data_IF_510338045307
#
_entry.id   IF_510338045307
#
_cell.length_a   1.000
_cell.length_b   1.000
_cell.length_c   1.000
_cell.angle_alpha   90.00
_cell.angle_beta   90.00
_cell.angle_gamma   90.00
#
_symmetry.space_group_name_H-M   'P 1'
#
loop_
_entity.id
_entity.type
_entity.pdbx_description
1 polymer ?
#
# COMPACT_ATOMS: atom_id res chain seq x y z
N UNK A 1 16.10 -18.73 7.89
CA UNK A 1 17.25 -17.38 7.76
C UNK A 1 17.17 -17.18 9.39
N UNK A 2 18.33 -17.79 9.79
CA UNK A 2 18.47 -17.53 11.70
C UNK A 2 18.61 -16.44 11.97
N UNK A 3 17.88 -15.44 12.74
CA UNK A 3 17.76 -14.49 13.29
C UNK A 3 19.58 -14.58 14.10
N UNK A 4 20.43 -13.31 13.70
CA UNK A 4 21.06 -13.29 14.75
C UNK A 4 21.19 -12.67 15.88
N UNK A 5 20.05 -12.12 16.07
CA UNK A 5 19.58 -11.71 17.59
C UNK A 5 19.05 -13.19 18.65
N UNK A 6 20.15 -12.72 19.68
CA UNK A 6 19.44 -13.72 20.10
C UNK A 6 17.40 -13.53 20.75
N UNK A 7 17.28 -12.84 21.30
CA UNK A 7 15.68 -12.57 21.57
C UNK A 7 14.31 -13.55 20.42
N UNK A 8 14.95 -13.30 19.13
CA UNK A 8 13.86 -14.12 18.16
C UNK A 8 14.57 -15.36 17.54
N UNK A 9 15.54 -16.24 18.72
CA UNK A 9 15.79 -17.01 18.42
C UNK A 9 14.44 -18.55 18.44
N UNK A 10 13.50 -18.17 19.55
CA UNK A 10 12.58 -19.30 19.43
C UNK A 10 11.39 -18.95 18.55
N UNK A 11 11.32 -17.30 18.74
CA UNK A 11 9.89 -16.62 18.00
C UNK A 11 10.08 -16.51 16.69
N UNK A 12 10.80 -16.19 15.98
CA UNK A 12 11.52 -15.83 14.63
C UNK A 12 11.09 -13.68 14.72
N UNK A 13 11.36 -13.22 13.78
CA UNK A 13 11.51 -12.07 13.62
C UNK A 13 10.18 -11.64 13.02
N UNK A 14 9.00 -10.86 13.62
CA UNK A 14 7.76 -10.53 13.13
C UNK A 14 8.28 -9.54 11.76
N UNK A 15 7.27 -9.92 10.59
CA UNK A 15 7.23 -9.43 9.22
C UNK A 15 6.87 -7.52 9.33
N UNK A 16 6.48 -7.44 10.28
CA UNK A 16 6.08 -5.84 10.70
C UNK A 16 7.60 -5.40 10.86
N UNK A 17 7.94 -6.02 11.52
CA UNK A 17 9.15 -4.92 11.96
C UNK A 17 10.15 -4.79 10.89
N UNK A 18 10.28 -5.61 10.03
CA UNK A 18 11.05 -5.42 8.27
C UNK A 18 10.50 -4.11 7.51
N UNK A 19 8.82 -4.51 7.61
CA UNK A 19 8.13 -3.31 6.52
C UNK A 19 7.68 -2.12 7.75
N UNK A 20 7.64 -1.84 8.67
CA UNK A 20 7.39 -0.71 9.63
C UNK A 20 7.43 0.56 8.80
N UNK A 21 9.09 0.71 8.84
CA UNK A 21 8.98 1.89 8.43
C UNK A 21 8.81 2.61 7.06
N UNK A 22 8.62 1.44 5.92
CA UNK A 22 7.81 1.97 4.55
C UNK A 22 6.37 1.86 4.47
N UNK A 23 5.97 1.41 5.48
CA UNK A 23 4.51 1.29 5.99
C UNK A 23 4.09 2.50 6.93
N UNK A 24 5.19 3.15 7.58
CA UNK A 24 4.67 4.32 7.91
C UNK A 24 5.06 5.43 7.25
N UNK A 25 6.19 5.83 5.82
CA UNK A 25 6.39 6.54 5.49
C UNK A 25 5.15 6.67 4.48
N UNK A 26 4.51 5.41 3.89
CA UNK A 26 3.60 5.15 2.83
C UNK A 26 2.02 6.00 3.36
N UNK A 27 1.97 5.66 5.03
CA UNK A 27 0.79 6.22 5.87
C UNK A 27 1.16 7.57 5.59
N UNK A 28 2.17 8.02 6.18
CA UNK A 28 2.25 9.45 6.43
C UNK A 28 2.50 10.26 4.98
N UNK A 29 2.95 10.23 3.97
CA UNK A 29 2.31 10.38 2.92
C UNK A 29 1.19 10.67 2.28
N UNK A 30 0.38 9.30 2.42
CA UNK A 30 -1.02 9.79 1.99
C UNK A 30 -1.65 10.56 2.80
N UNK A 31 -1.45 10.37 4.17
CA UNK A 31 -1.80 11.19 5.26
C UNK A 31 -1.88 12.84 4.79
N UNK A 32 -0.66 13.52 4.62
CA UNK A 32 0.28 14.61 4.45
C UNK A 32 -0.45 15.20 3.36
N UNK A 33 -0.58 14.52 2.35
CA UNK A 33 -1.10 14.67 0.59
C UNK A 33 -2.55 15.12 1.20
N UNK A 34 -3.84 14.25 1.85
CA UNK A 34 -4.83 14.62 1.78
C UNK A 34 -5.06 16.17 2.59
N UNK A 35 -3.89 16.30 3.64
CA UNK A 35 -3.49 17.79 4.40
C UNK A 35 -3.45 18.53 3.84
N UNK A 36 -2.73 18.39 2.61
CA UNK A 36 -2.43 19.46 1.35
C UNK A 36 -3.30 19.64 0.36
N UNK A 37 -4.32 18.97 -0.13
CA UNK A 37 -5.59 18.95 -0.38
C UNK A 37 -6.75 20.01 0.36
N UNK A 38 -6.90 19.65 1.72
CA UNK A 38 -7.83 20.42 2.66
C UNK A 38 -7.16 21.88 2.63
N UNK A 39 -6.33 22.18 2.30
CA UNK A 39 -5.09 23.37 1.99
C UNK A 39 -5.13 23.81 0.77
N UNK A 40 -5.44 23.22 0.25
CA UNK A 40 -5.40 23.60 -1.30
C UNK A 40 -5.36 25.02 -1.87
N UNK A 41 -6.39 25.55 -1.22
CA UNK A 41 -6.84 26.73 -1.83
C UNK A 41 -7.55 27.68 0.00
N UNK A 42 -6.69 28.56 0.18
CA UNK A 42 -6.51 29.70 1.33
C UNK A 42 -7.05 30.90 1.04
N UNK A 43 -8.34 31.74 1.50
CA UNK A 43 -8.59 32.35 0.96
C UNK A 43 -8.07 33.62 2.14
N UNK A 44 -7.39 34.67 1.18
CA UNK A 44 -6.29 35.46 1.94
C UNK A 44 -7.56 36.87 2.07
N UNK A 45 -8.09 37.37 3.08
CA UNK A 45 -8.15 39.01 3.73
C UNK A 45 -7.43 39.68 4.13
N UNK A 46 -7.24 41.01 3.14
CA UNK A 46 -6.28 41.83 3.57
C UNK A 46 -6.74 43.20 4.22
N UNK A 47 -6.91 43.20 5.43
CA UNK A 47 -7.93 44.13 6.20
C UNK A 47 -7.25 45.58 6.45
N UNK A 48 -7.25 46.77 6.85
CA UNK A 48 -6.60 47.71 6.93
C UNK A 48 -6.90 47.62 8.43
N UNK A 49 -5.32 47.96 9.39
CA UNK A 49 -5.40 48.13 10.65
C UNK A 49 -5.74 46.50 11.35
N UNK A 50 -6.09 45.92 10.59
CA UNK A 50 -6.15 44.47 11.65
C UNK A 50 -5.13 44.12 12.64
N UNK A 51 -3.72 44.57 12.77
CA UNK A 51 -2.74 44.65 13.98
C UNK A 51 -3.51 45.38 14.72
N UNK A 52 -3.96 46.42 14.38
CA UNK A 52 -4.55 47.24 15.81
C UNK A 52 -6.13 46.90 16.56
N UNK A 53 -6.20 46.30 15.57
CA UNK A 53 -8.16 46.54 16.06
C UNK A 53 -7.89 45.36 16.78
N UNK A 54 -7.18 43.95 16.29
CA UNK A 54 -6.76 42.74 17.21
C UNK A 54 -6.13 42.86 18.96
N UNK A 55 -5.33 44.02 18.70
CA UNK A 55 -5.44 44.27 20.42
C UNK A 55 -6.47 44.89 21.18
N UNK A 56 -7.99 45.09 21.11
CA UNK A 56 -8.50 45.26 21.40
C UNK A 56 -9.63 44.29 21.67
N UNK A 57 -10.38 43.52 22.99
CA UNK A 57 -10.64 42.85 22.86
C UNK A 57 -12.10 42.81 22.59
N UNK A 58 -12.87 44.44 21.84
CA UNK A 58 -14.11 44.12 20.78
C UNK A 58 -13.81 44.28 19.08
N UNK A 59 -12.55 44.64 19.06
CA UNK A 59 -12.55 44.44 17.58
C UNK A 59 -11.71 43.18 17.48
N UNK A 60 -11.16 42.17 18.16
CA UNK A 60 -11.08 41.06 18.01
C UNK A 60 -12.46 40.09 17.79
N UNK A 61 -13.50 40.18 18.42
CA UNK A 61 -14.81 39.92 18.39
C UNK A 61 -15.65 40.52 17.13
N UNK A 62 -15.18 41.51 16.50
CA UNK A 62 -15.99 42.02 15.51
C UNK A 62 -15.24 41.69 14.14
N UNK A 63 -14.09 41.53 14.29
CA UNK A 63 -13.11 40.69 13.00
C UNK A 63 -13.49 39.20 13.05
N UNK A 64 -13.74 38.65 14.30
CA UNK A 64 -14.02 37.25 14.22
C UNK A 64 -15.84 37.06 13.73
N UNK A 65 -16.66 38.05 14.05
CA UNK A 65 -18.16 37.84 13.29
C UNK A 65 -17.98 38.15 12.24
N UNK A 66 -17.09 39.21 11.98
CA UNK A 66 -16.86 39.01 9.90
C UNK A 66 -16.41 37.80 9.41
N UNK A 67 -15.72 37.45 9.64
CA UNK A 67 -14.98 36.56 8.95
C UNK A 67 -16.00 35.21 8.98
N UNK A 68 -16.95 34.89 10.12
CA UNK A 68 -17.75 34.12 10.25
C UNK A 68 -18.68 34.06 9.22
N UNK A 69 -19.11 35.67 9.16
CA UNK A 69 -20.36 36.17 8.05
C UNK A 69 -19.62 35.55 6.80
N UNK A 70 -18.34 36.01 6.52
CA UNK A 70 -17.89 35.55 5.10
C UNK A 70 -17.92 34.23 4.90
N UNK A 71 -17.43 33.28 5.71
CA UNK A 71 -17.13 32.15 5.36
C UNK A 71 -18.81 31.16 5.45
N UNK A 72 -19.85 31.90 6.43
CA UNK A 72 -21.40 31.65 5.64
C UNK A 72 -21.77 32.17 4.72
N UNK A 73 -21.66 32.88 3.62
CA UNK A 73 -21.75 34.20 2.74
C UNK A 73 -21.23 33.04 1.73
N UNK A 74 -19.72 32.37 1.84
CA UNK A 74 -19.02 31.30 0.94
C UNK A 74 -20.57 30.31 0.64
N UNK A 75 -20.43 29.50 1.66
CA UNK A 75 -21.18 28.59 1.44
C UNK A 75 -22.10 28.77 0.83
N UNK A 76 -23.01 29.54 0.60
CA UNK A 76 -24.66 29.69 0.43
C UNK A 76 -24.68 30.33 -1.38
N UNK A 77 -23.67 31.86 -1.23
CA UNK A 77 -24.04 32.70 -2.22
C UNK A 77 -22.42 33.00 -3.74
N UNK A 78 -21.96 31.60 -2.95
CA UNK A 78 -20.20 31.59 -3.61
C UNK A 78 -20.06 32.97 -4.34
N UNK A 79 -20.08 33.85 -3.46
CA UNK A 79 -19.78 35.58 -3.31
C UNK A 79 -19.37 36.51 -2.38
N UNK A 80 -18.66 36.90 -2.42
CA UNK A 80 -18.18 37.87 -1.17
C UNK A 80 -18.14 38.97 -1.71
N UNK A 81 -19.11 39.86 -0.79
CA UNK A 81 -18.52 41.40 -0.69
C UNK A 81 -17.64 41.95 0.28
N UNK A 82 -16.58 42.94 -0.12
CA UNK A 82 -15.51 43.69 0.58
C UNK A 82 -15.52 45.11 0.02
N UNK A 83 -15.30 45.94 1.50
CA UNK A 83 -15.37 47.21 1.14
C UNK A 83 -14.07 47.18 0.09
N UNK A 84 -14.39 48.53 -0.88
CA UNK A 84 -13.87 48.69 -1.95
C UNK A 84 -12.69 49.57 -1.62
N UNK A 85 -12.55 50.69 -0.27
CA UNK A 85 -11.72 51.19 0.03
C UNK A 85 -11.16 50.46 1.35
N UNK A 86 -9.84 49.92 0.61
CA UNK A 86 -8.71 49.69 1.80
C UNK A 86 -8.95 47.74 2.14
N UNK A 87 -9.52 46.76 1.44
CA UNK A 87 -9.92 45.79 1.90
C UNK A 87 -9.36 44.89 0.38
N UNK A 88 -9.05 43.69 0.69
CA UNK A 88 -8.65 43.05 -0.75
C UNK A 88 -8.37 41.43 -0.76
N UNK A 89 -9.34 40.90 -1.64
CA UNK A 89 -9.38 39.29 -1.74
C UNK A 89 -8.80 38.15 -2.40
N UNK A 90 -7.81 37.55 -2.34
CA UNK A 90 -7.15 36.54 -3.24
C UNK A 90 -7.84 35.10 -2.52
N UNK A 91 -7.51 34.29 -4.07
CA UNK A 91 -6.85 32.68 -3.83
C UNK A 91 -5.50 32.65 -3.93
N UNK A 92 -4.99 32.38 -2.68
CA UNK A 92 -3.38 31.25 -3.07
C UNK A 92 -3.90 29.90 -3.10
N UNK A 93 -3.89 29.61 -4.05
CA UNK A 93 -3.30 28.49 -5.14
C UNK A 93 -2.32 27.32 -4.63
N UNK A 94 -2.19 26.85 -4.08
CA UNK A 94 -1.03 25.32 -3.85
C UNK A 94 -0.89 24.48 -5.11
N UNK A 95 0.16 24.37 -6.00
CA UNK A 95 0.21 23.53 -7.21
C UNK A 95 0.55 21.99 -6.15
N UNK A 96 -0.23 21.20 -6.09
CA UNK A 96 0.40 19.99 -6.39
C UNK A 96 0.80 19.19 -7.31
N UNK A 97 1.62 19.50 -7.95
CA UNK A 97 2.57 18.90 -8.69
C UNK A 97 3.87 18.06 -8.26
N UNK A 98 3.74 16.84 -8.24
CA UNK A 98 4.79 15.85 -7.48
C UNK A 98 4.43 15.32 -6.26
N UNK A 99 3.34 15.62 -5.76
CA UNK A 99 2.13 15.03 -4.29
C UNK A 99 1.59 13.61 -4.99
N UNK A 100 1.20 13.34 -6.01
CA UNK A 100 1.12 11.94 -6.60
C UNK A 100 2.43 10.84 -6.90
N UNK A 101 3.77 11.49 -6.95
CA UNK A 101 5.05 11.26 -7.61
C UNK A 101 5.52 10.50 -6.67
N UNK A 102 5.43 11.45 -5.02
CA UNK A 102 5.81 11.06 -3.60
C UNK A 102 4.74 9.79 -3.10
N UNK A 103 3.75 9.95 -3.35
CA UNK A 103 2.64 8.38 -2.57
C UNK A 103 3.35 7.83 -4.13
N UNK A 104 3.28 7.34 -4.92
CA UNK A 104 3.28 6.35 -5.65
C UNK A 104 5.15 5.73 -5.53
N UNK A 105 6.02 6.74 -5.50
CA UNK A 105 7.42 6.49 -4.53
C UNK A 105 7.39 5.81 -3.45
N UNK A 106 6.13 6.03 -2.44
CA UNK A 106 6.57 5.34 -1.49
C UNK A 106 5.51 4.06 -1.41
N UNK A 107 4.77 4.10 -1.85
CA UNK A 107 3.93 3.10 -2.24
C UNK A 107 4.77 1.69 -3.51
N UNK A 108 5.80 2.03 -4.59
CA UNK A 108 6.44 1.32 -4.87
C UNK A 108 7.50 0.74 -3.36
N UNK A 109 8.23 1.70 -2.74
CA UNK A 109 9.21 1.39 -2.04
C UNK A 109 8.67 -0.01 -1.02
N UNK A 110 7.08 0.59 -0.08
CA UNK A 110 6.34 -0.72 0.33
C UNK A 110 6.32 -1.66 -0.42
N UNK A 111 5.68 -2.16 -1.48
CA UNK A 111 5.78 -3.08 -2.37
C UNK A 111 7.42 -3.98 -2.67
N UNK A 112 8.28 -3.03 -2.86
CA UNK A 112 9.61 -3.58 -2.94
C UNK A 112 10.18 -4.22 -1.50
N UNK A 113 9.66 -3.61 -0.91
CA UNK A 113 10.12 -4.05 1.40
C UNK A 113 9.50 -5.49 1.21
N UNK A 114 8.08 -5.19 1.15
CA UNK A 114 7.13 -6.95 1.27
C UNK A 114 7.35 -7.70 0.33
N UNK A 115 8.12 -7.38 -0.76
CA UNK A 115 7.85 -8.40 -2.03
C UNK A 115 6.81 -8.82 -2.79
N UNK A 116 5.61 -7.89 -2.84
CA UNK A 116 4.50 -8.23 -3.09
C UNK A 116 4.03 -7.11 -4.11
N UNK A 117 3.54 -7.38 -5.37
CA UNK A 117 2.51 -6.91 -6.23
C UNK A 117 2.44 -5.35 -5.85
N UNK A 118 2.08 -4.28 -6.10
CA UNK A 118 1.48 -3.34 -6.33
C UNK A 118 0.12 -3.51 -6.84
N UNK A 119 -0.75 -4.20 -7.62
CA UNK A 119 -1.51 -4.91 -7.99
C UNK A 119 -2.28 -5.99 -6.74
N UNK A 120 -1.30 -6.52 -5.76
CA UNK A 120 -2.16 -7.40 -4.85
C UNK A 120 -2.17 -6.58 -4.09
N UNK A 121 -0.95 -5.60 -3.46
CA UNK A 121 -1.12 -4.88 -2.28
C UNK A 121 -2.45 -3.64 -2.30
N UNK A 122 -2.27 -3.00 -3.08
CA UNK A 122 -3.08 -1.63 -3.58
C UNK A 122 -4.58 -1.99 -4.71
N UNK A 123 -4.23 -3.47 -5.08
CA UNK A 123 -5.80 -3.18 -6.47
C UNK A 123 -5.23 -2.45 -7.46
N UNK A 124 -4.24 -1.41 -7.82
CA UNK A 124 -3.60 -1.00 -9.34
C UNK A 124 -3.16 -1.81 -9.66
N UNK A 125 -2.89 -1.33 -11.22
CA UNK A 125 -2.15 -2.17 -12.57
C UNK A 125 -1.10 -1.10 -11.95
N UNK A 126 0.54 -1.32 -12.16
CA UNK A 126 1.08 -0.92 -12.20
C UNK A 126 1.14 0.84 -13.77
N UNK A 127 1.50 1.63 -13.64
CA UNK A 127 1.79 2.89 -14.22
C UNK A 127 2.66 2.55 -15.63
N UNK A 128 1.95 2.52 -16.32
CA UNK A 128 2.64 2.15 -17.69
C UNK A 128 1.52 1.78 -18.56
N UNK A 129 2.09 2.03 -20.10
CA UNK A 129 0.48 2.11 -21.54
C UNK A 129 0.28 0.38 -21.51
N UNK A 130 1.86 -0.21 -21.02
CA UNK A 130 1.79 -2.19 -21.83
C UNK A 130 1.55 -2.60 -20.25
N UNK A 131 1.37 -2.31 -19.16
CA UNK A 131 1.62 -3.24 -17.85
C UNK A 131 0.43 -4.13 -17.47
N UNK A 132 -0.02 -4.88 -17.71
CA UNK A 132 -1.26 -5.61 -17.07
C UNK A 132 -0.88 -6.13 -15.69
N UNK A 133 0.40 -6.01 -15.15
CA UNK A 133 0.66 -6.30 -14.09
C UNK A 133 0.81 -8.11 -14.30
N UNK A 134 0.69 -9.00 -15.36
CA UNK A 134 0.93 -10.28 -15.26
C UNK A 134 2.61 -10.44 -15.14
N UNK A 135 3.33 -10.26 -15.29
CA UNK A 135 5.12 -10.49 -15.10
C UNK A 135 5.28 -10.40 -13.96
N UNK A 136 4.44 -9.17 -13.04
CA UNK A 136 4.51 -9.10 -11.47
C UNK A 136 4.18 -9.47 -10.90
N UNK A 137 2.99 -10.59 -11.54
CA UNK A 137 2.07 -12.02 -10.61
C UNK A 137 2.78 -13.32 -11.09
N UNK A 138 3.33 -13.38 -12.10
CA UNK A 138 4.33 -14.40 -12.45
C UNK A 138 5.29 -14.52 -11.59
N UNK A 139 5.78 -13.29 -11.32
CA UNK A 139 7.27 -13.30 -10.71
C UNK A 139 7.46 -13.67 -8.75
N UNK A 140 6.31 -12.52 -8.86
CA UNK A 140 5.41 -12.95 -7.18
C UNK A 140 5.12 -14.65 -6.73
N UNK A 141 4.26 -15.36 -7.26
CA UNK A 141 3.93 -16.61 -7.29
C UNK A 141 5.49 -17.59 -7.90
N UNK A 142 6.25 -17.03 -8.51
CA UNK A 142 7.42 -17.86 -8.81
C UNK A 142 8.22 -17.91 -7.40
N UNK A 143 8.06 -16.80 -6.41
CA UNK A 143 8.38 -16.14 -5.61
C UNK A 143 7.79 -17.07 -4.12
N UNK A 144 6.85 -17.43 -4.12
CA UNK A 144 6.01 -18.23 -3.22
C UNK A 144 6.36 -19.86 -3.77
N UNK A 145 6.09 -20.13 -4.41
CA UNK A 145 6.72 -21.23 -5.13
C UNK A 145 8.01 -22.20 -4.34
N UNK A 146 9.37 -20.91 -4.46
CA UNK A 146 10.15 -21.36 -4.53
C UNK A 146 10.34 -21.28 -2.88
N UNK A 147 9.47 -20.64 -1.84
CA UNK A 147 8.99 -20.67 -0.35
C UNK A 147 8.80 -21.74 -0.07
N UNK A 148 7.43 -22.41 -0.71
CA UNK A 148 7.01 -23.95 -0.68
C UNK A 148 7.53 -24.54 -1.13
N UNK A 149 8.35 -24.75 -1.60
CA UNK A 149 9.33 -26.31 -2.10
C UNK A 149 10.64 -26.08 -1.20
N UNK A 150 11.43 -24.59 -1.04
CA UNK A 150 12.35 -24.41 -0.40
C UNK A 150 12.26 -24.78 1.40
N UNK A 151 11.53 -24.35 1.72
CA UNK A 151 11.05 -24.19 3.10
C UNK A 151 9.79 -25.13 3.79
N UNK A 152 9.11 -24.89 2.98
CA UNK A 152 7.80 -25.71 3.57
C UNK A 152 7.97 -27.28 3.65
N UNK A 153 7.96 -27.35 2.10
CA UNK A 153 8.36 -29.01 1.91
C UNK A 153 8.92 -29.90 2.78
N UNK A 154 9.97 -29.33 3.26
CA UNK A 154 11.04 -30.40 4.22
C UNK A 154 10.25 -30.60 5.39
N UNK A 155 9.79 -29.48 5.99
CA UNK A 155 9.13 -29.55 7.22
C UNK A 155 7.96 -30.43 7.23
N UNK A 156 7.05 -30.00 6.56
CA UNK A 156 5.93 -30.86 5.93
C UNK A 156 6.09 -32.46 5.87
N UNK A 157 7.04 -32.80 4.87
CA UNK A 157 7.21 -34.14 4.62
C UNK A 157 7.82 -34.36 6.06
N UNK A 158 8.56 -34.04 6.79
CA UNK A 158 9.09 -34.38 8.23
C UNK A 158 7.64 -34.71 9.08
N UNK A 159 7.11 -33.48 9.33
CA UNK A 159 5.44 -34.28 10.12
C UNK A 159 4.91 -35.68 10.09
N UNK A 160 5.04 -35.61 7.95
CA UNK A 160 4.13 -36.46 7.64
C UNK A 160 4.78 -38.01 7.49
N UNK A 161 5.88 -37.93 7.63
CA UNK A 161 6.54 -39.16 7.84
C UNK A 161 6.41 -39.64 9.46
N UNK A 162 6.51 -38.46 10.71
CA UNK A 162 6.40 -39.07 11.64
C UNK A 162 4.82 -39.74 11.93
N UNK A 163 3.93 -38.83 11.63
CA UNK A 163 2.81 -39.65 11.37
C UNK A 163 2.77 -40.69 11.16
N UNK A 164 2.96 -41.19 9.73
CA UNK A 164 2.73 -42.07 9.07
C UNK A 164 4.04 -43.34 9.87
N UNK A 165 4.46 -43.09 10.65
CA UNK A 165 5.75 -43.54 11.42
C UNK A 165 4.36 -44.31 12.66
N UNK A 166 3.82 -43.82 13.54
CA UNK A 166 3.07 -43.88 14.31
C UNK A 166 1.89 -44.88 13.55
N UNK A 167 1.35 -44.47 12.23
CA UNK A 167 0.79 -45.00 12.22
C UNK A 167 0.94 -46.88 11.80
N UNK A 168 1.90 -46.88 11.17
CA UNK A 168 2.83 -48.15 11.55
C UNK A 168 2.89 -49.24 12.53
N UNK A 169 3.59 -47.71 13.58
CA UNK A 169 3.67 -48.64 14.80
C UNK A 169 2.26 -49.33 15.46
N UNK A 170 0.93 -48.33 15.14
CA UNK A 170 -0.12 -49.17 15.86
C UNK A 170 -0.62 -50.32 14.68
N UNK A 171 -0.21 -50.22 14.36
CA UNK A 171 -0.32 -51.61 12.92
C UNK A 171 -1.70 -50.73 12.38
N UNK A 172 -1.81 -50.05 11.48
CA UNK A 172 -3.16 -49.65 11.10
C UNK A 172 -2.18 -49.90 9.34
N UNK A 173 -1.28 -49.80 8.99
CA UNK A 173 -0.47 -50.05 7.76
C UNK A 173 0.45 -51.26 8.11
N UNK A 174 1.16 -51.88 7.41
CA UNK A 174 2.28 -53.12 7.41
C UNK A 174 3.52 -52.35 7.06
N UNK A 175 3.52 -51.43 6.28
CA UNK A 175 4.53 -50.66 5.30
C UNK A 175 4.18 -49.36 5.35
N UNK A 176 4.89 -48.45 5.37
CA UNK A 176 4.64 -46.46 5.66
C UNK A 176 4.79 -46.58 4.08
N UNK A 177 3.21 -46.17 3.29
CA UNK A 177 2.99 -45.78 1.89
C UNK A 177 3.45 -45.00 1.53
N UNK A 178 4.01 -45.18 0.27
CA UNK A 178 4.93 -44.44 -0.80
C UNK A 178 4.00 -43.27 -0.93
N UNK A 179 4.77 -41.87 -0.57
CA UNK A 179 3.99 -40.30 -1.36
C UNK A 179 4.44 -39.49 -1.92
N UNK A 180 4.01 -38.72 -2.78
CA UNK A 180 4.59 -37.76 -3.13
C UNK A 180 3.93 -36.33 -2.35
N UNK A 181 4.84 -35.69 -2.01
CA UNK A 181 3.80 -34.01 -2.08
C UNK A 181 4.46 -32.78 -2.77
N UNK A 182 2.95 -32.91 -3.43
CA UNK A 182 3.07 -31.60 -4.49
C UNK A 182 2.33 -30.34 -3.76
N UNK A 183 2.73 -28.93 -4.07
CA UNK A 183 2.09 -28.01 -4.01
C UNK A 183 0.68 -28.02 -5.35
N UNK A 184 -0.15 -27.39 -4.91
CA UNK A 184 -1.12 -26.89 -5.96
C UNK A 184 -0.45 -25.73 -6.88
N UNK A 185 -0.28 -25.48 -8.45
CA UNK A 185 -0.03 -24.33 -8.97
C UNK A 185 -0.95 -23.35 -8.56
N UNK A 186 -0.14 -21.97 -8.47
CA UNK A 186 -0.19 -20.82 -7.56
C UNK A 186 -1.08 -20.06 -8.89
N UNK A 187 -0.40 -20.31 -10.29
CA UNK A 187 -0.97 -19.81 -11.11
C UNK A 187 -1.55 -20.36 -11.85
N UNK A 188 -3.05 -20.52 -12.38
CA UNK A 188 -3.80 -21.18 -13.03
C UNK A 188 -3.90 -20.23 -14.51
N UNK A 189 -2.72 -21.00 -15.81
CA UNK A 189 -2.63 -20.20 -16.87
C UNK A 189 -3.84 -20.04 -17.78
N UNK A 190 -4.46 -19.44 -18.47
CA UNK A 190 -5.55 -19.20 -18.91
C UNK A 190 -5.44 -20.34 -20.14
N UNK A 191 -6.45 -20.68 -20.66
CA UNK A 191 -6.66 -21.99 -21.32
C UNK A 191 -5.90 -21.94 -22.57
N UNK A 192 -5.57 -20.74 -23.23
CA UNK A 192 -4.98 -19.97 -24.46
C UNK A 192 -3.43 -20.40 -23.94
N UNK A 193 -2.42 -19.92 -23.00
CA UNK A 193 -1.40 -20.02 -22.34
C UNK A 193 -0.90 -21.69 -21.95
N UNK A 194 -1.83 -22.18 -21.73
CA UNK A 194 -1.62 -23.49 -22.09
C UNK A 194 -1.87 -24.72 -22.31
N UNK A 195 -2.78 -24.33 -23.92
CA UNK A 195 -2.69 -24.67 -24.75
C UNK A 195 -1.25 -24.33 -25.62
N UNK A 196 -0.72 -22.92 -25.77
CA UNK A 196 0.61 -22.41 -26.30
C UNK A 196 1.89 -23.54 -25.61
N UNK A 197 1.94 -23.30 -24.28
CA UNK A 197 2.75 -24.01 -23.58
C UNK A 197 2.95 -25.87 -24.20
N UNK A 198 1.49 -26.50 -24.36
CA UNK A 198 2.03 -27.68 -24.57
C UNK A 198 2.30 -28.15 -26.12
N UNK A 199 2.04 -26.86 -27.33
CA UNK A 199 2.28 -27.29 -28.35
C UNK A 199 3.88 -26.88 -28.32
N UNK A 200 4.60 -25.73 -27.86
CA UNK A 200 5.94 -25.82 -27.56
C UNK A 200 6.64 -27.27 -27.49
N UNK A 201 6.01 -27.53 -25.95
CA UNK A 201 6.86 -28.83 -25.69
C UNK A 201 6.70 -30.05 -26.37
N UNK A 202 5.45 -29.78 -27.29
CA UNK A 202 5.69 -30.69 -28.60
C UNK A 202 6.05 -30.68 -29.13
N UNK A 203 6.55 -29.62 -29.95
CA UNK A 203 7.24 -29.29 -30.70
C UNK A 203 8.79 -29.56 -30.58
N UNK A 204 9.21 -29.40 -28.88
CA UNK A 204 10.73 -29.68 -28.71
C UNK A 204 10.94 -30.73 -28.27
N UNK A 205 9.93 -31.95 -28.59
CA UNK A 205 10.35 -33.59 -28.08
C UNK A 205 10.52 -34.68 -29.25
N UNK A 206 10.74 -33.82 -30.22
CA UNK A 206 10.99 -34.40 -31.45
C UNK A 206 12.55 -33.47 -32.10
#
# INVERSE_FOLDING_TARGET
MYSSYQQYRYFGIPEYMRIHRELQVTTTSHGNGAKLLDRAVQAVYKMQGLAERILTEDGEEEILKRLNLIDMAKGILNSIAIDADGEDYHYETVTFSGVKDIVDAACNMLSAVTGIPQTKLFGRSPAGENSTGEGDMENYYGFIGNIQELNLKKNIKTVIDIILSVGKYKKKFDEIPDYNLEFKPLWNMDEKQQADTDKVKADTEF
#
